data_IF_520298616184
#
_entry.id   IF_520298616184
#
_cell.length_a   1.000
_cell.length_b   1.000
_cell.length_c   1.000
_cell.angle_alpha   90.00
_cell.angle_beta   90.00
_cell.angle_gamma   90.00
#
_symmetry.space_group_name_H-M   'P 1'
#
loop_
_entity.id
_entity.type
_entity.pdbx_description
1 polymer ?
#
# COMPACT_ATOMS: atom_id res chain seq x y z
N UNK A 1 36.53 -33.28 -1.33
CA UNK A 1 37.40 -32.21 -2.32
C UNK A 1 37.29 -30.83 -1.75
N UNK A 2 38.23 -30.04 -1.80
CA UNK A 2 38.71 -29.11 -0.83
C UNK A 2 38.13 -27.77 -1.30
N UNK A 3 37.69 -26.60 -0.43
CA UNK A 3 37.07 -25.43 -0.89
C UNK A 3 38.26 -25.05 -1.56
N UNK A 4 38.71 -24.48 -2.56
CA UNK A 4 39.92 -24.40 -3.50
C UNK A 4 39.38 -22.60 -3.27
N UNK A 5 40.99 -22.27 -2.27
CA UNK A 5 41.08 -21.23 -2.58
C UNK A 5 40.99 -20.31 -3.46
N UNK A 6 40.06 -19.09 -3.56
CA UNK A 6 40.08 -18.32 -5.17
C UNK A 6 41.40 -18.01 -5.94
N UNK A 7 41.65 -18.31 -7.23
CA UNK A 7 42.44 -18.07 -8.04
C UNK A 7 42.90 -16.53 -7.79
N UNK A 8 44.51 -16.43 -7.88
CA UNK A 8 44.54 -14.76 -7.70
C UNK A 8 44.44 -13.94 -8.25
N UNK A 9 44.02 -14.02 -9.72
CA UNK A 9 43.09 -13.86 -10.17
C UNK A 9 41.86 -13.01 -10.39
N UNK A 10 40.68 -14.10 -9.43
CA UNK A 10 39.72 -13.29 -8.64
C UNK A 10 39.26 -12.52 -7.99
N UNK A 11 40.59 -12.53 -6.76
CA UNK A 11 40.99 -11.42 -5.81
C UNK A 11 41.21 -10.16 -6.51
N UNK A 12 42.21 -10.33 -7.52
CA UNK A 12 42.50 -8.90 -7.80
C UNK A 12 41.45 -8.41 -8.89
N UNK A 13 40.62 -9.37 -9.74
CA UNK A 13 39.07 -8.85 -10.12
C UNK A 13 38.16 -8.16 -9.34
N UNK A 14 38.07 -8.61 -8.17
CA UNK A 14 36.99 -8.29 -7.20
C UNK A 14 37.52 -6.74 -6.94
N UNK A 15 39.39 -6.78 -6.78
CA UNK A 15 40.05 -5.64 -6.12
C UNK A 15 39.41 -4.14 -7.20
N UNK A 16 39.98 -4.79 -8.45
CA UNK A 16 39.69 -3.44 -9.57
C UNK A 16 38.21 -2.93 -9.70
N UNK A 17 36.91 -4.27 -9.28
CA UNK A 17 35.39 -3.95 -9.17
C UNK A 17 35.58 -3.00 -8.11
N UNK A 18 35.90 -3.09 -7.02
CA UNK A 18 36.02 -2.49 -5.58
C UNK A 18 35.97 -0.96 -6.24
N UNK A 19 37.54 -0.81 -6.93
CA UNK A 19 38.21 0.42 -7.28
C UNK A 19 37.09 0.96 -8.25
N UNK A 20 36.80 0.62 -9.28
CA UNK A 20 35.56 1.40 -10.06
C UNK A 20 34.26 1.58 -9.67
N UNK A 21 33.91 0.82 -8.85
CA UNK A 21 32.50 1.88 -7.87
C UNK A 21 32.96 2.57 -6.91
N UNK A 22 34.47 2.69 -6.41
CA UNK A 22 34.25 4.00 -5.96
C UNK A 22 34.95 5.37 -6.53
N UNK A 23 35.59 4.74 -8.39
CA UNK A 23 35.17 6.37 -9.44
C UNK A 23 33.84 6.12 -9.33
N UNK A 24 33.04 5.66 -9.73
CA UNK A 24 31.92 5.94 -9.66
C UNK A 24 30.74 6.51 -9.49
N UNK A 25 31.60 6.27 -7.66
CA UNK A 25 30.41 7.12 -6.98
C UNK A 25 31.16 8.52 -6.71
N UNK A 26 32.48 8.85 -7.16
CA UNK A 26 33.07 10.17 -7.25
C UNK A 26 32.69 11.25 -8.28
N UNK A 27 31.92 10.05 -9.01
CA UNK A 27 31.49 10.73 -10.35
C UNK A 27 32.21 10.58 -11.63
N UNK A 28 33.31 10.11 -11.49
CA UNK A 28 34.50 9.43 -12.63
C UNK A 28 34.34 8.26 -13.54
N UNK A 29 33.19 8.67 -14.06
CA UNK A 29 32.54 6.89 -14.90
C UNK A 29 33.49 6.56 -16.22
N UNK A 30 34.70 7.10 -16.36
CA UNK A 30 35.74 6.73 -17.45
C UNK A 30 37.01 5.71 -16.74
N UNK A 31 37.61 6.53 -15.47
CA UNK A 31 38.00 5.83 -14.29
C UNK A 31 37.19 4.49 -14.00
N UNK A 32 36.05 4.55 -13.42
CA UNK A 32 35.57 3.10 -13.67
C UNK A 32 35.35 2.38 -14.23
N UNK A 33 35.41 3.00 -15.75
CA UNK A 33 34.67 1.96 -16.77
C UNK A 33 36.57 1.32 -16.93
N UNK A 34 37.75 1.75 -16.90
CA UNK A 34 38.91 1.23 -16.97
C UNK A 34 39.01 0.25 -16.01
N UNK A 35 39.08 0.50 -14.72
CA UNK A 35 38.85 -0.58 -13.56
C UNK A 35 38.17 -1.65 -13.84
N UNK A 36 36.87 -1.19 -14.36
CA UNK A 36 36.11 -2.57 -14.78
C UNK A 36 36.04 -3.36 -15.99
N UNK A 37 37.08 -2.91 -16.58
CA UNK A 37 37.59 -3.65 -18.10
C UNK A 37 38.62 -4.86 -17.54
N UNK A 38 39.58 -4.27 -17.01
CA UNK A 38 40.50 -5.29 -16.04
C UNK A 38 40.20 -6.62 -15.52
N UNK A 39 39.05 -5.66 -14.27
CA UNK A 39 38.29 -6.95 -13.60
C UNK A 39 37.92 -7.89 -15.01
N UNK A 40 37.01 -6.80 -15.95
CA UNK A 40 36.61 -8.24 -16.67
C UNK A 40 37.62 -8.94 -17.43
N UNK A 41 38.59 -8.18 -17.81
CA UNK A 41 39.58 -9.61 -18.42
C UNK A 41 39.89 -10.02 -17.85
N UNK A 42 40.34 -10.36 -16.42
CA UNK A 42 40.61 -11.53 -15.21
C UNK A 42 40.09 -12.19 -15.05
N UNK A 43 38.18 -11.62 -15.04
CA UNK A 43 37.30 -13.06 -15.51
C UNK A 43 36.97 -13.96 -16.50
N UNK A 44 37.79 -13.54 -18.02
CA UNK A 44 37.83 -14.36 -18.58
C UNK A 44 37.18 -13.03 -20.59
N UNK A 45 37.20 -12.31 -19.98
CA UNK A 45 36.75 -10.88 -20.86
C UNK A 45 35.66 -11.28 -21.64
N UNK A 46 35.39 -11.74 -22.69
CA UNK A 46 34.18 -11.50 -23.66
C UNK A 46 32.89 -12.68 -23.32
N UNK A 47 34.00 -14.15 -22.91
CA UNK A 47 33.66 -15.01 -22.34
C UNK A 47 33.55 -15.21 -20.82
N UNK A 48 33.46 -14.48 -19.85
CA UNK A 48 33.50 -14.69 -18.81
C UNK A 48 31.76 -14.87 -18.27
N UNK A 49 31.51 -15.65 -17.41
CA UNK A 49 30.16 -16.12 -16.90
C UNK A 49 30.39 -16.17 -15.53
N UNK A 50 29.19 -16.32 -14.96
CA UNK A 50 29.18 -16.15 -13.49
C UNK A 50 28.73 -15.22 -12.95
N UNK A 51 28.34 -15.66 -11.51
CA UNK A 51 27.65 -14.13 -10.94
C UNK A 51 28.74 -12.83 -10.93
N UNK A 52 30.01 -13.17 -10.98
CA UNK A 52 31.17 -11.74 -10.48
C UNK A 52 31.24 -11.24 -12.37
N UNK A 53 31.49 -11.81 -13.13
CA UNK A 53 31.49 -11.45 -14.46
C UNK A 53 29.89 -10.61 -15.06
N UNK A 54 28.86 -11.06 -14.54
CA UNK A 54 27.40 -10.37 -14.45
C UNK A 54 27.86 -8.93 -13.44
N UNK A 55 28.02 -9.11 -12.33
CA UNK A 55 28.19 -7.77 -11.68
C UNK A 55 29.15 -6.97 -11.98
N UNK A 56 30.42 -7.31 -12.64
CA UNK A 56 31.42 -6.04 -13.47
C UNK A 56 30.69 -6.05 -14.78
N UNK A 57 30.34 -6.84 -15.49
CA UNK A 57 29.06 -6.13 -17.01
C UNK A 57 27.98 -5.07 -16.65
N UNK A 58 27.22 -5.14 -15.38
CA UNK A 58 26.34 -4.51 -15.12
C UNK A 58 26.94 -3.36 -14.79
N UNK A 59 28.03 -3.26 -13.96
CA UNK A 59 28.72 -1.80 -13.44
C UNK A 59 29.09 -0.91 -14.61
N UNK A 60 29.67 -2.30 -15.92
CA UNK A 60 30.24 -1.05 -17.11
C UNK A 60 28.80 -0.85 -17.75
N UNK A 61 27.96 -1.48 -17.57
CA UNK A 61 26.27 -0.81 -18.00
C UNK A 61 26.18 0.85 -17.06
N UNK A 62 26.32 0.87 -15.87
CA UNK A 62 25.79 1.54 -14.90
C UNK A 62 26.82 2.78 -15.53
N UNK A 63 28.55 2.38 -15.33
CA UNK A 63 29.29 3.60 -15.90
C UNK A 63 28.50 3.96 -17.56
N UNK A 64 28.70 3.50 -18.37
CA UNK A 64 27.73 3.73 -19.94
C UNK A 64 26.86 4.80 -19.50
N UNK A 65 25.80 3.82 -19.07
CA UNK A 65 24.83 4.99 -18.14
C UNK A 65 25.09 6.92 -17.77
N UNK A 66 26.04 6.63 -16.90
CA UNK A 66 26.68 7.91 -16.87
C UNK A 66 27.60 8.85 -17.31
N UNK A 67 28.01 8.22 -18.51
CA UNK A 67 28.13 8.92 -19.64
C UNK A 67 27.72 9.31 -20.57
N UNK A 68 26.42 9.31 -20.78
CA UNK A 68 25.04 9.30 -21.40
C UNK A 68 25.56 8.59 -22.57
N UNK A 69 25.79 6.96 -22.76
CA UNK A 69 26.20 6.14 -23.84
C UNK A 69 25.52 5.01 -23.66
N UNK A 70 23.69 5.38 -24.16
CA UNK A 70 22.93 4.55 -23.85
C UNK A 70 22.90 2.79 -25.15
N UNK A 71 23.78 3.10 -26.28
CA UNK A 71 23.86 1.95 -26.95
C UNK A 71 25.14 1.23 -26.11
N UNK A 72 26.55 1.58 -25.10
CA UNK A 72 26.95 0.68 -24.95
C UNK A 72 26.40 0.17 -23.42
N UNK A 73 25.67 1.10 -22.94
CA UNK A 73 25.13 0.10 -21.72
C UNK A 73 23.72 -0.51 -22.15
N UNK A 74 23.31 -0.54 -22.96
CA UNK A 74 22.30 -1.63 -23.33
C UNK A 74 23.38 -2.80 -23.96
N UNK A 75 24.44 -2.70 -24.66
CA UNK A 75 25.48 -4.37 -24.79
C UNK A 75 25.60 -4.86 -23.65
N UNK A 76 26.05 -4.08 -22.61
CA UNK A 76 27.21 -4.31 -21.26
C UNK A 76 25.38 -4.94 -20.31
N UNK A 77 24.43 -4.58 -20.71
CA UNK A 77 23.42 -4.73 -19.48
C UNK A 77 22.72 -6.69 -19.90
N UNK A 78 22.62 -6.89 -21.29
CA UNK A 78 22.55 -8.15 -22.09
C UNK A 78 24.00 -8.91 -22.22
N UNK A 79 25.08 -8.13 -21.98
CA UNK A 79 26.09 -9.38 -21.96
C UNK A 79 26.04 -9.95 -19.81
N UNK A 80 26.02 -9.25 -19.27
CA UNK A 80 25.49 -9.03 -18.24
C UNK A 80 24.60 -10.57 -18.04
N UNK A 81 22.97 -10.39 -18.29
CA UNK A 81 22.11 -11.50 -18.61
C UNK A 81 22.84 -12.53 -18.97
N UNK A 82 23.41 -12.97 -19.76
CA UNK A 82 23.84 -13.58 -20.77
C UNK A 82 25.13 -14.44 -19.46
N UNK A 83 25.68 -13.86 -19.05
CA UNK A 83 26.84 -14.24 -18.36
C UNK A 83 26.74 -15.48 -17.06
N UNK A 84 24.99 -14.31 -16.61
CA UNK A 84 24.46 -14.87 -15.70
C UNK A 84 22.79 -14.53 -15.61
N UNK A 85 22.09 -15.60 -16.43
CA UNK A 85 20.52 -15.55 -16.56
C UNK A 85 20.10 -15.83 -14.94
N UNK A 86 20.88 -15.75 -13.77
CA UNK A 86 19.70 -15.20 -12.44
C UNK A 86 20.10 -13.92 -12.15
N UNK A 87 20.99 -12.69 -12.78
CA UNK A 87 20.99 -11.47 -12.36
C UNK A 87 19.87 -10.78 -12.54
N UNK A 88 18.93 -10.34 -12.13
CA UNK A 88 17.76 -10.01 -12.35
C UNK A 88 18.16 -7.95 -12.68
N UNK A 89 19.42 -7.92 -11.98
CA UNK A 89 19.68 -6.54 -12.40
C UNK A 89 20.41 -6.68 -13.77
N UNK A 90 20.43 -7.13 -14.61
CA UNK A 90 21.03 -7.19 -15.85
C UNK A 90 19.47 -6.61 -16.78
N UNK A 91 18.43 -6.98 -16.62
CA UNK A 91 16.61 -7.12 -17.16
C UNK A 91 16.59 -5.18 -17.06
N UNK A 92 16.67 -4.75 -15.66
CA UNK A 92 16.70 -3.52 -15.24
C UNK A 92 17.74 -2.65 -15.65
N UNK A 93 18.72 -3.06 -15.96
CA UNK A 93 19.70 -2.02 -16.84
C UNK A 93 19.80 -2.04 -18.63
N UNK A 94 18.97 -3.34 -19.10
CA UNK A 94 18.46 -3.40 -20.60
C UNK A 94 17.54 -2.03 -20.56
N UNK A 95 16.04 -2.69 -19.68
CA UNK A 95 15.17 -1.56 -19.85
C UNK A 95 15.34 -0.03 -19.80
N UNK A 96 16.33 -0.05 -19.20
CA UNK A 96 16.99 1.51 -18.83
C UNK A 96 17.24 2.03 -19.60
N UNK A 97 18.16 1.34 -20.68
CA UNK A 97 19.08 1.46 -21.64
C UNK A 97 18.03 1.97 -22.95
N UNK A 98 16.97 0.93 -23.34
CA UNK A 98 16.45 0.96 -23.79
C UNK A 98 15.13 2.26 -24.04
N UNK A 99 14.81 2.10 -22.73
CA UNK A 99 13.86 3.70 -22.72
C UNK A 99 14.72 5.00 -23.03
N UNK A 100 16.18 5.18 -22.79
CA UNK A 100 17.29 5.83 -23.17
C UNK A 100 17.25 5.84 -24.79
N UNK A 101 16.99 4.84 -25.63
CA UNK A 101 16.88 4.72 -26.85
C UNK A 101 15.76 5.39 -27.44
N UNK A 102 14.51 5.49 -26.71
CA UNK A 102 13.06 5.58 -26.71
C UNK A 102 12.27 4.35 -27.46
N UNK A 103 13.15 3.17 -27.11
CA UNK A 103 12.38 1.93 -27.13
C UNK A 103 11.51 1.25 -26.73
N UNK A 104 10.14 2.09 -25.49
CA UNK A 104 9.96 1.62 -24.99
C UNK A 104 8.79 0.03 -25.00
N UNK A 105 8.61 -0.66 -26.04
CA UNK A 105 7.85 -1.58 -26.53
C UNK A 105 8.84 -2.62 -25.84
N UNK A 106 10.31 -2.55 -26.48
CA UNK A 106 11.69 -3.67 -26.24
C UNK A 106 11.80 -3.35 -24.88
N UNK A 107 11.88 -1.94 -24.16
CA UNK A 107 11.97 -2.24 -22.43
C UNK A 107 10.76 -3.15 -21.68
N UNK A 108 9.57 -2.70 -22.06
CA UNK A 108 8.20 -3.51 -21.43
C UNK A 108 8.64 -4.95 -21.69
N UNK A 109 9.37 -5.55 -22.84
CA UNK A 109 9.44 -6.92 -23.09
C UNK A 109 10.59 -7.29 -22.07
N UNK A 110 12.06 -6.95 -22.11
CA UNK A 110 12.89 -7.24 -21.05
C UNK A 110 12.77 -6.83 -19.41
N UNK A 111 11.96 -6.04 -18.79
CA UNK A 111 11.72 -6.16 -17.32
C UNK A 111 10.42 -6.08 -17.26
N UNK A 112 9.35 -6.32 -17.74
CA UNK A 112 7.93 -5.98 -17.38
C UNK A 112 7.65 -5.13 -17.39
N UNK A 113 6.18 -4.91 -17.47
CA UNK A 113 5.25 -3.44 -17.16
C UNK A 113 5.50 -3.19 -15.83
N UNK A 114 5.55 -4.19 -14.59
CA UNK A 114 5.61 -3.23 -13.54
C UNK A 114 7.30 -2.89 -12.91
N UNK A 115 7.94 -3.47 -13.45
CA UNK A 115 9.57 -2.81 -13.19
C UNK A 115 9.74 -1.64 -13.88
N UNK A 116 9.29 -1.22 -15.00
CA UNK A 116 9.50 -0.46 -15.91
C UNK A 116 8.29 0.68 -15.25
N UNK A 117 7.16 1.25 -14.72
CA UNK A 117 6.34 1.61 -13.79
C UNK A 117 7.30 2.15 -12.57
N UNK A 118 8.47 1.27 -12.52
CA UNK A 118 9.03 1.77 -10.88
C UNK A 118 10.60 2.46 -11.29
N UNK A 119 11.05 1.77 -12.93
CA UNK A 119 11.97 2.90 -12.93
C UNK A 119 11.40 4.27 -13.20
N UNK A 120 10.30 4.74 -14.04
CA UNK A 120 10.17 6.09 -14.22
C UNK A 120 9.59 7.20 -12.85
N UNK A 121 9.53 6.08 -11.80
CA UNK A 121 9.10 7.13 -10.20
C UNK A 121 10.62 8.24 -9.94
N UNK A 122 9.96 9.13 -9.75
CA UNK A 122 11.04 10.20 -9.78
C UNK A 122 11.96 9.93 -8.30
N UNK A 123 11.23 9.05 -7.41
CA UNK A 123 12.24 8.89 -6.14
C UNK A 123 13.19 7.69 -6.56
N UNK A 124 13.32 7.14 -7.96
CA UNK A 124 13.91 6.15 -8.06
C UNK A 124 15.37 6.52 -8.26
N UNK A 125 15.97 7.49 -8.35
CA UNK A 125 17.31 8.09 -8.56
C UNK A 125 18.44 8.47 -7.63
N UNK A 126 17.92 7.80 -6.66
CA UNK A 126 19.26 8.31 -5.48
C UNK A 126 19.53 6.82 -4.68
N UNK A 127 20.95 6.47 -5.18
CA UNK A 127 21.74 5.48 -4.50
C UNK A 127 21.21 4.43 -3.89
N UNK A 128 21.44 3.27 -5.02
CA UNK A 128 21.24 2.18 -4.28
C UNK A 128 22.43 1.26 -3.96
N UNK A 129 23.08 1.97 -3.12
CA UNK A 129 23.78 1.36 -1.77
C UNK A 129 23.21 0.80 -0.65
N UNK A 130 23.09 -0.23 -1.44
CA UNK A 130 22.87 -1.92 -0.42
C UNK A 130 23.99 -1.83 0.59
N UNK A 131 23.97 -0.86 1.90
CA UNK A 131 24.70 -0.78 3.19
C UNK A 131 23.35 -1.16 3.87
N UNK A 132 23.30 -2.74 4.21
CA UNK A 132 22.96 -3.28 5.24
C UNK A 132 23.58 -2.69 6.61
N UNK A 133 22.85 -1.95 7.24
CA UNK A 133 23.59 -1.18 8.33
C UNK A 133 24.09 -1.76 9.09
N UNK A 134 25.02 -2.08 9.98
CA UNK A 134 25.14 -3.27 11.00
C UNK A 134 24.55 -2.73 12.57
N UNK A 135 23.47 -2.27 12.62
CA UNK A 135 22.83 -1.86 13.46
C UNK A 135 21.28 -2.20 13.73
N UNK A 136 20.38 -2.98 12.75
CA UNK A 136 19.79 -3.92 12.96
C UNK A 136 18.22 -2.98 12.54
N UNK A 137 18.08 -1.55 12.29
CA UNK A 137 16.83 -1.25 11.86
C UNK A 137 16.79 -1.27 10.39
N UNK A 138 15.87 -1.86 10.00
CA UNK A 138 14.90 -1.78 8.66
C UNK A 138 14.81 -0.49 8.44
N UNK A 139 15.57 -0.31 6.65
CA UNK A 139 15.80 0.94 6.22
C UNK A 139 14.04 0.93 5.23
N UNK A 140 13.53 2.15 4.81
CA UNK A 140 12.60 2.16 3.90
C UNK A 140 12.32 1.72 3.06
N UNK A 141 12.97 0.84 2.42
CA UNK A 141 13.07 -0.07 1.63
C UNK A 141 12.34 -1.27 2.05
N UNK A 142 12.95 -1.62 3.42
CA UNK A 142 12.34 -3.29 4.14
C UNK A 142 11.38 -2.80 4.70
N UNK A 143 10.51 -1.68 5.28
CA UNK A 143 9.55 -0.80 5.39
C UNK A 143 8.28 -1.54 4.53
N UNK A 144 8.52 -1.00 3.07
CA UNK A 144 7.88 -0.80 1.89
C UNK A 144 7.62 -2.27 1.15
N UNK A 145 8.99 -3.02 2.04
CA UNK A 145 8.89 -4.34 1.15
C UNK A 145 7.43 -5.58 2.20
N UNK A 146 8.51 -5.39 3.86
CA UNK A 146 7.57 -5.67 4.62
C UNK A 146 6.01 -5.94 4.82
N UNK A 147 5.92 -4.34 4.45
CA UNK A 147 4.11 -3.90 4.38
C UNK A 147 3.59 -4.56 3.28
N UNK A 148 4.15 -4.93 1.72
CA UNK A 148 3.66 -5.39 0.74
C UNK A 148 3.41 -7.32 0.96
N UNK A 149 4.68 -7.40 1.84
CA UNK A 149 4.47 -8.70 2.33
C UNK A 149 3.41 -9.54 3.13
N UNK A 150 3.81 -8.19 3.88
CA UNK A 150 2.48 -7.92 5.17
C UNK A 150 1.06 -8.69 4.76
N UNK A 151 1.10 -7.48 3.22
CA UNK A 151 -0.45 -7.83 2.36
C UNK A 151 -0.23 -9.02 1.63
N UNK A 152 0.66 -9.78 1.06
CA UNK A 152 0.15 -11.02 0.51
C UNK A 152 0.19 -12.34 1.98
N UNK A 153 0.87 -12.35 2.61
CA UNK A 153 1.29 -12.93 3.59
C UNK A 153 -0.95 -12.82 4.55
N UNK A 154 -1.16 -11.48 5.13
CA UNK A 154 -2.43 -11.60 5.15
C UNK A 154 -3.29 -12.18 3.93
N UNK A 155 -3.34 -11.59 2.83
CA UNK A 155 -4.48 -12.39 1.54
C UNK A 155 -4.05 -13.87 1.59
N UNK A 156 -2.85 -14.86 2.06
CA UNK A 156 -2.43 -16.15 1.77
C UNK A 156 -3.34 -16.82 3.54
N UNK A 157 -3.14 -15.81 4.52
CA UNK A 157 -3.71 -16.14 5.74
C UNK A 157 -5.08 -16.32 5.81
N UNK A 158 -5.99 -15.11 5.42
CA UNK A 158 -7.00 -14.75 5.14
C UNK A 158 -7.93 -15.99 4.29
N UNK A 159 -7.01 -16.14 3.04
CA UNK A 159 -7.37 -17.64 1.84
C UNK A 159 -7.64 -18.86 2.67
N UNK A 160 -6.45 -19.24 3.90
CA UNK A 160 -6.25 -20.70 4.55
C UNK A 160 -7.89 -20.03 5.60
N UNK A 161 -7.68 -19.39 6.57
CA UNK A 161 -9.05 -18.73 7.30
C UNK A 161 -10.08 -19.37 6.00
N UNK A 162 -10.81 -19.32 5.33
CA UNK A 162 -11.90 -18.96 4.67
C UNK A 162 -12.33 -20.31 4.34
N UNK A 163 -11.14 -21.22 3.72
CA UNK A 163 -10.93 -22.52 3.50
C UNK A 163 -11.46 -23.42 4.50
N UNK A 164 -10.63 -23.27 5.69
CA UNK A 164 -10.25 -23.58 6.53
C UNK A 164 -12.37 -23.52 7.35
N UNK A 165 -12.53 -22.54 7.32
CA UNK A 165 -14.56 -22.38 7.21
C UNK A 165 -15.20 -22.74 6.57
N UNK A 166 -14.57 -23.16 5.42
CA UNK A 166 -15.43 -23.62 4.72
C UNK A 166 -15.85 -25.11 5.01
N UNK A 167 -14.76 -25.76 4.70
CA UNK A 167 -14.54 -26.99 4.99
C UNK A 167 -15.38 -27.43 6.55
N UNK A 168 -15.29 -26.55 7.34
CA UNK A 168 -16.05 -26.95 8.41
C UNK A 168 -17.38 -26.63 8.47
N UNK A 169 -18.13 -26.19 7.66
CA UNK A 169 -19.37 -25.82 7.16
C UNK A 169 -19.98 -26.82 5.94
N UNK A 170 -19.14 -27.36 5.92
CA UNK A 170 -19.35 -28.48 5.15
C UNK A 170 -19.01 -29.67 5.93
N UNK A 171 -18.66 -30.20 6.93
CA UNK A 171 -18.18 -30.96 7.81
C UNK A 171 -19.37 -31.24 9.00
N UNK A 172 -20.72 -30.92 8.52
CA UNK A 172 -21.80 -31.07 9.28
C UNK A 172 -21.95 -32.08 10.48
N UNK A 173 -21.41 -33.30 10.03
CA UNK A 173 -20.89 -34.44 10.78
C UNK A 173 -20.37 -33.92 12.15
N UNK A 174 -19.24 -33.17 12.31
CA UNK A 174 -18.29 -32.97 12.94
C UNK A 174 -19.22 -31.80 14.29
N UNK A 175 -19.04 -32.55 15.41
CA UNK A 175 -19.79 -31.66 16.43
C UNK A 175 -18.65 -30.90 17.38
N UNK A 176 -19.23 -29.43 17.81
CA UNK A 176 -18.17 -28.85 18.14
C UNK A 176 -17.02 -29.37 19.69
N UNK A 177 -18.39 -30.23 20.36
CA UNK A 177 -17.57 -30.98 21.46
C UNK A 177 -16.43 -32.01 20.45
N UNK A 178 -16.28 -32.24 19.72
CA UNK A 178 -15.54 -33.82 19.40
C UNK A 178 -14.16 -32.28 18.44
N UNK A 179 -14.28 -31.28 17.91
CA UNK A 179 -13.52 -30.27 18.16
C UNK A 179 -12.57 -29.87 19.20
N UNK A 180 -13.39 -29.42 20.38
CA UNK A 180 -12.76 -29.22 21.47
C UNK A 180 -11.94 -30.41 21.67
N UNK A 181 -12.55 -31.74 21.98
CA UNK A 181 -11.26 -33.01 22.34
C UNK A 181 -10.60 -32.69 21.47
N UNK A 182 -10.22 -32.37 20.27
CA UNK A 182 -9.32 -33.18 19.06
C UNK A 182 -8.39 -31.92 19.33
N UNK A 183 -8.91 -31.03 18.86
CA UNK A 183 -7.78 -29.72 18.76
C UNK A 183 -8.33 -28.39 19.80
N UNK A 184 -8.82 -28.44 20.52
CA UNK A 184 -8.71 -27.51 21.82
C UNK A 184 -9.79 -26.70 21.26
N UNK A 185 -10.27 -26.06 19.89
CA UNK A 185 -10.83 -25.21 19.98
C UNK A 185 -12.20 -25.51 18.71
N UNK A 186 -13.36 -25.04 18.93
CA UNK A 186 -14.40 -25.21 17.84
C UNK A 186 -14.88 -24.52 16.98
N UNK A 187 -15.96 -24.07 16.15
CA UNK A 187 -16.72 -23.11 15.45
C UNK A 187 -16.99 -21.66 15.97
N UNK A 188 -17.62 -21.94 17.74
CA UNK A 188 -17.40 -21.00 18.67
C UNK A 188 -16.71 -20.22 18.94
N UNK A 189 -15.55 -20.77 19.25
CA UNK A 189 -13.83 -20.34 19.34
C UNK A 189 -13.47 -19.42 18.14
N UNK A 190 -14.10 -19.98 16.60
CA UNK A 190 -13.40 -19.03 15.43
C UNK A 190 -14.02 -17.44 15.25
N UNK A 191 -15.72 -18.08 15.83
CA UNK A 191 -16.75 -16.83 16.09
C UNK A 191 -15.77 -15.69 17.00
N UNK A 192 -15.50 -16.41 17.90
CA UNK A 192 -15.24 -15.10 19.26
C UNK A 192 -13.69 -14.29 18.64
N UNK A 193 -12.75 -15.28 17.75
CA UNK A 193 -11.81 -15.07 16.99
C UNK A 193 -11.97 -13.72 16.35
N UNK A 194 -12.87 -13.92 15.25
CA UNK A 194 -13.42 -13.36 13.89
C UNK A 194 -14.05 -11.87 14.83
N UNK A 195 -14.82 -11.71 15.67
CA UNK A 195 -15.30 -10.47 16.42
C UNK A 195 -14.47 -9.93 17.50
N UNK A 196 -13.62 -10.78 17.96
CA UNK A 196 -12.41 -10.16 18.34
C UNK A 196 -10.89 -9.11 17.60
N UNK A 197 -11.23 -9.89 16.47
CA UNK A 197 -10.61 -9.47 15.30
C UNK A 197 -11.21 -8.01 15.03
N UNK A 198 -12.72 -7.97 14.37
CA UNK A 198 -13.74 -7.01 14.24
C UNK A 198 -12.96 -5.86 15.51
N UNK A 199 -13.51 -5.86 16.67
CA UNK A 199 -12.84 -5.20 17.38
C UNK A 199 -11.70 -4.57 17.10
N UNK A 200 -11.05 -5.41 17.36
CA UNK A 200 -9.24 -4.58 16.97
C UNK A 200 -9.02 -4.13 16.16
N UNK A 201 -9.92 -4.15 14.59
CA UNK A 201 -9.90 -3.41 13.65
C UNK A 201 -11.04 -2.27 13.46
N UNK A 202 -11.66 -1.98 14.58
CA UNK A 202 -12.43 -1.20 14.89
C UNK A 202 -14.06 -1.22 14.51
N UNK A 203 -14.34 -2.84 13.66
CA UNK A 203 -15.34 -2.40 12.55
C UNK A 203 -16.21 -3.06 14.05
N UNK A 204 -17.68 -2.08 13.85
CA UNK A 204 -18.73 -2.17 14.49
C UNK A 204 -19.53 -3.45 14.30
N UNK A 205 -19.46 -5.05 14.88
CA UNK A 205 -20.14 -6.14 14.59
C UNK A 205 -20.59 -6.66 15.63
N UNK A 206 -22.08 -7.09 15.80
CA UNK A 206 -22.59 -8.05 16.67
C UNK A 206 -22.00 -9.44 16.58
N UNK A 207 -21.83 -9.93 17.87
CA UNK A 207 -21.08 -11.16 17.96
C UNK A 207 -22.21 -12.60 17.41
N UNK A 208 -23.12 -12.50 16.96
CA UNK A 208 -24.34 -13.36 15.85
C UNK A 208 -24.08 -13.01 14.81
N UNK A 209 -23.62 -12.30 14.02
CA UNK A 209 -22.95 -12.02 12.71
C UNK A 209 -21.27 -12.54 12.43
N UNK A 210 -20.67 -12.63 13.62
CA UNK A 210 -19.61 -13.83 13.79
C UNK A 210 -19.66 -14.91 13.45
N UNK A 211 -21.06 -15.66 14.47
CA UNK A 211 -21.48 -16.85 14.27
C UNK A 211 -21.73 -17.05 12.56
N UNK A 212 -22.75 -16.37 11.81
CA UNK A 212 -23.52 -16.81 10.57
C UNK A 212 -22.42 -16.47 9.94
N UNK A 213 -20.58 -15.71 9.92
CA UNK A 213 -20.19 -15.88 9.16
C UNK A 213 -19.38 -17.25 9.06
N UNK A 214 -19.26 -17.44 10.31
CA UNK A 214 -18.46 -19.09 10.44
C UNK A 214 -19.35 -20.38 10.39
N UNK A 215 -20.43 -20.08 10.42
CA UNK A 215 -21.84 -21.02 10.00
C UNK A 215 -22.12 -21.52 9.16
N UNK A 216 -22.17 -20.23 7.98
CA UNK A 216 -22.69 -20.00 6.58
C UNK A 216 -24.46 -19.99 6.57
N UNK A 217 -24.82 -19.85 7.87
CA UNK A 217 -26.50 -20.01 7.85
C UNK A 217 -26.80 -19.29 9.58
N UNK A 218 -27.53 -18.54 9.66
CA UNK A 218 -28.49 -18.11 11.11
C UNK A 218 -27.69 -18.84 12.11
N UNK A 219 -27.10 -19.10 13.84
CA UNK A 219 -26.53 -20.01 14.56
C UNK A 219 -27.76 -20.59 15.04
N UNK A 220 -29.02 -19.97 14.97
CA UNK A 220 -30.57 -20.34 15.81
C UNK A 220 -30.88 -21.36 14.94
N UNK A 221 -30.64 -21.77 13.50
CA UNK A 221 -31.06 -22.34 12.94
C UNK A 221 -30.26 -23.87 12.64
N UNK A 222 -28.63 -23.54 12.80
CA UNK A 222 -27.91 -24.34 13.36
C UNK A 222 -28.03 -25.53 14.00
N UNK A 223 -27.95 -24.61 15.02
CA UNK A 223 -28.42 -25.50 16.34
C UNK A 223 -29.62 -26.65 16.36
N UNK A 224 -31.01 -26.39 15.57
CA UNK A 224 -31.67 -26.71 15.17
C UNK A 224 -31.35 -28.04 14.45
N UNK A 225 -30.83 -27.98 13.27
CA UNK A 225 -30.84 -28.80 12.13
C UNK A 225 -29.37 -29.83 12.81
N UNK A 226 -28.65 -28.97 13.40
CA UNK A 226 -27.04 -30.27 13.07
C UNK A 226 -26.55 -30.59 14.90
N UNK A 227 -26.66 -29.71 15.79
CA UNK A 227 -26.53 -29.84 17.15
C UNK A 227 -26.89 -30.96 17.69
N UNK A 228 -26.25 -32.43 17.84
CA UNK A 228 -26.29 -33.33 18.81
C UNK A 228 -26.05 -32.85 20.12
N UNK A 229 -26.51 -33.63 21.42
CA UNK A 229 -26.23 -33.19 22.83
C UNK A 229 -25.20 -34.49 23.20
N UNK A 230 -23.92 -34.04 23.67
CA UNK A 230 -23.16 -34.62 23.98
C UNK A 230 -23.28 -35.91 24.99
N UNK A 231 -22.36 -36.92 24.85
CA UNK A 231 -22.27 -38.45 25.52
C UNK A 231 -21.59 -37.93 26.63
N UNK A 232 -21.98 -38.51 27.84
CA UNK A 232 -21.08 -38.52 29.18
C UNK A 232 -19.69 -38.55 28.95
N UNK A 233 -19.16 -39.56 28.32
CA UNK A 233 -17.30 -39.75 28.14
C UNK A 233 -16.69 -38.59 27.16
N UNK A 234 -17.66 -37.85 25.96
CA UNK A 234 -17.16 -36.49 25.44
C UNK A 234 -16.99 -35.58 26.91
N UNK A 235 -17.82 -35.39 27.35
CA UNK A 235 -17.77 -34.32 28.15
C UNK A 235 -17.03 -34.65 29.49
N UNK A 236 -16.55 -35.89 29.92
CA UNK A 236 -15.22 -36.09 30.89
C UNK A 236 -14.05 -35.65 30.04
N UNK A 237 -14.17 -36.30 28.52
CA UNK A 237 -12.58 -35.50 28.05
C UNK A 237 -12.54 -34.32 27.68
N UNK A 238 -14.10 -33.46 27.62
CA UNK A 238 -13.40 -32.03 27.89
C UNK A 238 -13.42 -31.33 28.92
N UNK A 239 -13.94 -32.24 29.74
CA UNK A 239 -13.30 -31.52 31.27
C UNK A 239 -12.23 -31.90 31.73
N UNK A 240 -11.91 -32.77 31.01
CA UNK A 240 -9.90 -33.36 31.49
C UNK A 240 -9.11 -32.57 30.64
N UNK A 241 -9.82 -31.98 29.24
CA UNK A 241 -8.29 -31.11 28.28
C UNK A 241 -8.71 -30.03 28.35
N UNK A 242 -9.37 -29.43 29.58
CA UNK A 242 -9.26 -27.81 29.97
C UNK A 242 -8.69 -26.87 29.54
N UNK A 243 -7.01 -27.12 30.00
CA UNK A 243 -5.84 -26.86 30.02
C UNK A 243 -5.49 -26.83 28.11
N UNK A 244 -5.46 -27.25 27.84
CA UNK A 244 -5.45 -27.53 26.01
C UNK A 244 -6.67 -26.68 25.35
N UNK A 245 -7.37 -26.51 25.90
CA UNK A 245 -8.47 -25.18 25.38
C UNK A 245 -8.09 -23.64 24.52
N UNK A 246 -8.21 -23.45 23.79
CA UNK A 246 -8.21 -22.65 23.15
C UNK A 246 -8.51 -21.25 23.65
N UNK A 247 -7.23 -20.27 24.55
CA UNK A 247 -7.55 -19.14 24.87
C UNK A 247 -8.03 -18.35 24.25
N UNK A 248 -9.33 -17.27 24.35
CA UNK A 248 -10.28 -16.51 23.57
C UNK A 248 -9.77 -15.02 23.60
N UNK A 249 -8.49 -14.66 24.59
CA UNK A 249 -7.93 -13.41 25.09
C UNK A 249 -7.14 -13.18 23.77
N UNK A 250 -6.61 -12.10 23.36
CA UNK A 250 -6.49 -11.16 21.93
C UNK A 250 -4.55 -11.85 22.05
N UNK A 251 -3.92 -12.44 22.59
CA UNK A 251 -2.49 -12.94 22.47
C UNK A 251 -2.56 -13.73 21.63
N UNK A 252 -2.89 -13.67 20.32
CA UNK A 252 -2.17 -15.27 19.57
C UNK A 252 -1.26 -14.46 18.25
N UNK A 253 -0.74 -13.67 18.11
CA UNK A 253 0.34 -13.45 16.78
C UNK A 253 1.62 -13.13 17.81
N UNK A 254 2.27 -14.45 17.27
CA UNK A 254 3.65 -13.89 17.43
C UNK A 254 4.35 -13.42 15.70
N UNK A 255 4.81 -12.20 16.30
CA UNK A 255 5.45 -11.63 15.39
C UNK A 255 4.92 -9.59 14.99
N UNK A 256 3.95 -9.31 15.74
CA UNK A 256 3.79 -8.12 16.69
C UNK A 256 4.67 -8.12 17.72
N UNK A 257 5.39 -8.23 18.00
CA UNK A 257 6.62 -7.19 18.77
C UNK A 257 6.42 -5.79 19.19
N UNK A 258 5.69 -5.65 19.94
CA UNK A 258 5.74 -4.23 20.29
C UNK A 258 7.02 -3.96 20.79
N UNK A 259 8.24 -3.38 20.52
CA UNK A 259 9.25 -3.51 20.99
C UNK A 259 10.05 -3.92 22.65
N UNK A 260 10.51 -4.26 22.94
CA UNK A 260 10.89 -4.85 24.07
C UNK A 260 10.46 -3.65 25.11
N UNK A 261 9.50 -3.98 26.00
CA UNK A 261 9.75 -2.81 26.90
C UNK A 261 8.09 -2.76 27.91
N UNK A 262 8.21 -3.37 28.94
CA UNK A 262 7.06 -3.67 29.79
C UNK A 262 6.60 -4.69 30.33
N UNK A 263 6.99 -5.55 30.54
CA UNK A 263 6.15 -6.24 31.84
C UNK A 263 5.51 -5.36 32.77
N UNK A 264 3.97 -5.83 33.53
CA UNK A 264 3.34 -4.91 34.40
C UNK A 264 4.24 -5.69 35.85
N UNK A 265 5.20 -5.54 36.15
CA UNK A 265 5.31 -5.88 37.46
C UNK A 265 6.90 -5.53 37.87
N UNK A 266 6.28 -3.63 38.69
CA UNK A 266 6.71 -2.99 39.63
C UNK A 266 6.43 -1.59 39.88
N UNK A 267 6.13 -1.16 41.01
CA UNK A 267 6.17 -0.45 41.34
C UNK A 267 7.24 0.07 41.70
N UNK A 268 7.83 1.12 40.57
CA UNK A 268 8.81 2.20 40.99
C UNK A 268 8.82 3.19 39.69
N UNK A 269 9.16 4.41 39.61
CA UNK A 269 8.79 5.61 38.82
C UNK A 269 10.25 5.14 37.99
N UNK A 270 10.01 5.53 36.98
CA UNK A 270 11.33 5.67 35.68
C UNK A 270 10.73 6.01 35.05
N UNK A 271 11.00 7.38 34.65
CA UNK A 271 10.50 7.99 33.12
C UNK A 271 11.02 7.21 31.56
N UNK A 272 10.10 7.36 31.05
CA UNK A 272 10.32 6.86 29.69
C UNK A 272 10.92 7.41 28.26
N UNK A 273 12.49 6.68 28.25
CA UNK A 273 13.12 7.85 27.10
C UNK A 273 12.28 8.31 25.89
N UNK A 274 11.80 9.67 25.81
CA UNK A 274 10.96 10.16 24.63
C UNK A 274 11.15 9.39 23.34
N UNK A 275 10.12 8.86 22.70
CA UNK A 275 10.03 8.32 21.01
C UNK A 275 10.44 9.84 20.47
N UNK A 276 11.43 9.85 19.35
CA UNK A 276 12.02 11.10 19.08
C UNK A 276 10.78 11.35 17.87
N UNK A 277 9.99 12.57 18.41
CA UNK A 277 9.04 13.05 17.70
C UNK A 277 10.14 14.11 16.11
N UNK A 278 9.17 13.44 15.20
CA UNK A 278 9.38 13.75 13.65
C UNK A 278 7.68 13.74 13.18
N UNK A 279 7.10 14.83 13.19
CA UNK A 279 7.25 15.86 13.56
C UNK A 279 5.89 16.95 14.49
N UNK A 280 6.77 17.46 15.01
CA UNK A 280 5.96 18.35 15.86
C UNK A 280 6.29 19.86 15.83
N UNK A 281 6.26 20.65 15.57
CA UNK A 281 5.78 22.73 15.72
C UNK A 281 4.73 23.16 14.57
N UNK A 282 4.12 22.72 14.15
CA UNK A 282 2.16 22.74 13.79
C UNK A 282 1.66 22.31 13.80
N UNK A 283 0.79 23.17 14.62
CA UNK A 283 -0.77 22.77 14.95
C UNK A 283 -1.54 21.87 14.06
N UNK A 284 -2.80 21.14 14.49
CA UNK A 284 -3.69 21.03 13.20
C UNK A 284 -3.97 21.90 12.77
N UNK A 285 -4.06 21.18 11.63
CA UNK A 285 -4.29 22.39 10.27
C UNK A 285 -5.91 22.81 9.92
N UNK A 286 -6.14 24.02 10.67
CA UNK A 286 -8.07 24.25 10.25
C UNK A 286 -8.33 24.35 9.01
N UNK A 287 -9.17 23.27 8.37
CA UNK A 287 -10.03 23.48 7.37
C UNK A 287 -11.70 23.61 7.15
N UNK A 288 -12.22 24.51 6.78
CA UNK A 288 -13.18 24.79 6.56
C UNK A 288 -13.85 23.95 5.36
N UNK A 289 -14.31 23.03 5.28
CA UNK A 289 -14.77 22.03 4.16
C UNK A 289 -16.64 22.12 3.54
N UNK A 290 -16.24 22.12 2.63
CA UNK A 290 -17.52 22.55 1.94
C UNK A 290 -17.90 20.48 1.21
N UNK A 291 -19.17 19.97 1.03
CA UNK A 291 -19.31 18.61 0.33
C UNK A 291 -20.71 19.14 -0.57
N UNK A 292 -20.46 18.80 -1.78
CA UNK A 292 -21.19 18.69 -2.81
C UNK A 292 -21.28 16.83 -3.26
N UNK A 293 -23.01 16.71 -3.39
CA UNK A 293 -23.33 15.36 -4.23
C UNK A 293 -23.65 15.80 -5.51
N UNK A 294 -22.99 15.53 -6.26
CA UNK A 294 -23.60 15.18 -8.00
C UNK A 294 -24.66 14.03 -8.00
N UNK A 295 -25.75 14.36 -7.90
CA UNK A 295 -26.46 12.94 -8.62
C UNK A 295 -28.45 13.39 -8.76
N UNK A 296 -28.54 12.75 -9.57
CA UNK A 296 -29.86 13.69 -10.62
C UNK A 296 -30.99 12.57 -9.95
N UNK A 297 -30.78 11.36 -9.20
CA UNK A 297 -31.85 10.91 -8.13
C UNK A 297 -31.67 10.92 -6.98
N UNK A 298 -30.30 11.61 -6.47
CA UNK A 298 -30.64 11.83 -5.02
C UNK A 298 -31.32 13.32 -4.74
N UNK A 299 -31.02 14.61 -6.14
CA UNK A 299 -31.39 15.38 -5.78
C UNK A 299 -32.95 15.22 -6.13
N UNK A 300 -33.95 14.44 -6.81
CA UNK A 300 -35.13 13.87 -7.30
C UNK A 300 -35.24 13.17 -5.95
N UNK A 301 -34.95 12.45 -4.87
CA UNK A 301 -35.14 11.94 -3.85
C UNK A 301 -35.50 10.60 -4.11
N UNK A 302 -35.01 10.06 -5.25
CA UNK A 302 -34.94 8.61 -5.86
C UNK A 302 -34.36 7.57 -4.46
N UNK A 303 -33.28 8.21 -3.72
CA UNK A 303 -32.54 7.68 -2.93
C UNK A 303 -31.84 8.84 -1.87
N UNK A 304 -31.77 8.56 -0.92
CA UNK A 304 -30.80 9.28 -0.03
C UNK A 304 -29.15 9.02 -0.17
N UNK A 305 -28.69 10.30 -0.25
CA UNK A 305 -27.57 10.52 -0.20
C UNK A 305 -26.68 9.83 0.83
N UNK A 306 -25.76 8.64 0.31
CA UNK A 306 -24.62 8.16 1.88
C UNK A 306 -23.81 8.18 1.44
N UNK A 307 -23.22 8.97 0.42
CA UNK A 307 -21.67 9.26 -0.36
C UNK A 307 -21.13 10.30 0.73
N UNK A 308 -21.89 11.82 0.36
CA UNK A 308 -21.48 13.01 1.35
C UNK A 308 -21.21 12.60 2.70
N UNK A 309 -22.62 12.24 3.17
CA UNK A 309 -21.93 11.59 4.84
C UNK A 309 -20.91 10.84 4.94
N UNK A 310 -20.40 10.12 4.33
CA UNK A 310 -19.20 9.21 4.15
C UNK A 310 -17.77 9.78 4.18
N UNK A 311 -17.90 11.25 2.91
CA UNK A 311 -16.72 12.17 3.56
C UNK A 311 -16.22 12.41 4.77
N UNK A 312 -17.76 13.04 5.31
CA UNK A 312 -17.72 13.81 6.51
C UNK A 312 -16.84 12.79 7.77
N UNK A 313 -17.75 11.55 7.41
CA UNK A 313 -17.41 10.51 8.78
C UNK A 313 -15.67 10.25 8.17
N UNK A 314 -15.54 10.26 7.71
CA UNK A 314 -13.94 9.66 6.74
C UNK A 314 -12.69 10.97 7.48
N UNK A 315 -13.52 11.82 7.27
CA UNK A 315 -12.68 13.43 7.49
C UNK A 315 -12.58 13.58 9.33
N UNK A 316 -13.40 13.34 9.52
CA UNK A 316 -13.74 13.21 11.65
C UNK A 316 -13.08 12.47 12.11
N UNK A 317 -12.92 10.91 11.14
CA UNK A 317 -12.56 9.69 12.01
C UNK A 317 -10.50 9.94 11.55
N UNK A 318 -10.11 10.72 10.59
CA UNK A 318 -8.98 10.62 10.26
C UNK A 318 -8.27 12.16 11.01
N UNK A 319 -9.02 12.55 11.50
CA UNK A 319 -8.75 13.71 12.50
C UNK A 319 -8.78 13.39 13.78
N UNK A 320 -9.55 12.87 14.09
CA UNK A 320 -9.46 12.10 15.65
C UNK A 320 -8.59 11.35 15.80
N UNK A 321 -8.06 10.47 14.90
CA UNK A 321 -6.74 9.49 14.75
C UNK A 321 -5.33 10.16 14.67
N UNK A 322 -5.31 11.57 13.88
CA UNK A 322 -4.48 11.82 13.86
C UNK A 322 -3.61 13.30 14.18
N UNK A 323 -4.79 13.63 14.41
CA UNK A 323 -4.94 14.84 14.75
C UNK A 323 -4.06 16.19 14.21
N UNK A 324 -3.61 15.80 12.65
CA UNK A 324 -2.89 16.89 12.22
C UNK A 324 -3.72 17.75 10.83
N UNK A 325 -5.48 17.77 10.94
CA UNK A 325 -6.43 18.22 10.49
C UNK A 325 -7.41 18.29 11.33
N UNK A 326 -7.97 19.65 11.32
CA UNK A 326 -9.23 20.05 12.00
C UNK A 326 -9.98 20.94 11.33
N UNK A 327 -10.93 19.81 10.54
CA UNK A 327 -12.02 20.08 10.15
C UNK A 327 -13.06 20.48 10.29
N UNK A 328 -13.75 21.58 10.21
CA UNK A 328 -15.22 22.63 10.21
C UNK A 328 -16.10 22.56 8.96
N UNK A 329 -16.86 21.83 9.28
CA UNK A 329 -18.18 21.22 7.70
C UNK A 329 -18.57 22.91 7.72
N UNK A 330 -19.01 23.40 6.44
CA UNK A 330 -19.60 24.50 6.09
C UNK A 330 -20.89 24.42 5.71
N UNK A 331 -21.00 23.30 4.91
CA UNK A 331 -22.27 22.74 4.24
C UNK A 331 -22.44 21.52 3.51
N UNK A 332 -23.36 20.98 3.53
CA UNK A 332 -23.14 19.28 2.73
C UNK A 332 -24.53 19.93 2.07
N UNK A 333 -24.11 19.68 0.70
CA UNK A 333 -25.33 20.19 -0.43
C UNK A 333 -25.61 18.61 -1.53
N UNK A 334 -27.14 18.63 -1.76
CA UNK A 334 -27.28 17.69 -2.75
C UNK A 334 -27.91 18.40 -4.22
N UNK A 335 -27.01 18.11 -5.23
CA UNK A 335 -27.49 18.65 -6.93
C UNK A 335 -27.98 17.90 -8.18
N UNK A 336 -28.94 17.96 -8.78
CA UNK A 336 -28.47 17.29 -9.97
C UNK A 336 -27.40 17.14 -10.51
N UNK A 337 -27.19 16.57 -11.49
CA UNK A 337 -25.82 16.40 -12.65
C UNK A 337 -26.10 17.25 -13.81
N UNK A 338 -25.88 18.47 -12.97
CA UNK A 338 -26.06 20.07 -13.70
C UNK A 338 -24.66 20.15 -13.62
N UNK A 339 -24.24 21.12 -15.22
CA UNK A 339 -22.56 21.45 -14.85
C UNK A 339 -22.94 22.59 -14.33
N UNK A 340 -23.68 23.94 -15.31
CA UNK A 340 -23.81 25.33 -14.25
C UNK A 340 -24.07 24.95 -12.71
N UNK A 341 -25.30 24.40 -12.16
CA UNK A 341 -25.62 23.92 -11.07
C UNK A 341 -24.59 23.79 -10.05
N UNK A 342 -23.55 22.45 -10.25
CA UNK A 342 -22.49 22.15 -10.06
C UNK A 342 -21.64 23.34 -9.12
N UNK A 343 -21.12 23.98 -10.93
CA UNK A 343 -20.50 24.96 -10.95
C UNK A 343 -20.77 26.35 -9.86
N UNK A 344 -21.99 26.50 -10.34
CA UNK A 344 -22.46 27.60 -9.40
C UNK A 344 -22.45 27.86 -8.20
N UNK A 345 -22.53 26.41 -7.39
CA UNK A 345 -22.31 26.07 -6.22
C UNK A 345 -20.95 26.08 -5.57
N UNK A 346 -19.93 25.09 -6.20
CA UNK A 346 -18.75 25.75 -5.99
C UNK A 346 -18.02 26.94 -6.22
N UNK A 347 -18.60 27.77 -7.17
CA UNK A 347 -18.03 28.86 -7.19
C UNK A 347 -18.54 29.96 -6.09
N UNK A 348 -19.81 29.61 -5.56
CA UNK A 348 -20.34 30.62 -4.24
C UNK A 348 -19.54 30.60 -3.04
N UNK A 349 -18.81 29.04 -2.56
CA UNK A 349 -18.44 28.87 -1.17
C UNK A 349 -17.05 29.19 -1.90
N UNK A 350 -16.40 29.50 -2.88
CA UNK A 350 -15.08 29.47 -3.14
C UNK A 350 -14.56 31.39 -2.89
N UNK A 351 -15.80 32.06 -4.05
CA UNK A 351 -15.77 33.37 -3.88
C UNK A 351 -16.17 33.74 -2.47
N UNK A 352 -16.58 33.82 -1.58
CA UNK A 352 -16.91 33.86 -0.64
C UNK A 352 -15.77 33.73 0.36
N UNK A 353 -15.22 32.36 0.02
CA UNK A 353 -13.98 32.42 0.84
C UNK A 353 -14.63 31.11 2.12
N UNK A 354 -15.87 30.89 2.23
CA UNK A 354 -16.81 30.60 2.97
C UNK A 354 -15.83 29.03 3.44
N UNK A 355 -14.68 28.45 2.73
CA UNK A 355 -14.80 27.02 2.55
C UNK A 355 -12.78 26.88 2.23
N UNK A 356 -12.25 26.25 2.62
CA UNK A 356 -11.22 26.04 2.48
C UNK A 356 -10.72 24.84 1.15
N UNK A 357 -11.86 24.07 1.47
CA UNK A 357 -11.53 22.85 0.43
C UNK A 357 -13.39 22.75 0.02
N UNK A 358 -13.40 22.35 -1.16
CA UNK A 358 -14.82 21.23 -1.80
C UNK A 358 -14.42 20.32 -2.27
N UNK A 359 -15.54 19.16 -1.17
CA UNK A 359 -14.94 18.27 -2.09
C UNK A 359 -16.48 17.44 -2.58
N UNK A 360 -16.14 17.18 -3.82
CA UNK A 360 -17.61 16.72 -4.40
C UNK A 360 -17.25 14.86 -4.54
N UNK A 361 -18.62 14.36 -4.33
CA UNK A 361 -18.94 13.17 -5.02
C UNK A 361 -20.33 12.84 -5.99
N UNK A 362 -19.52 12.09 -7.29
CA UNK A 362 -20.58 11.58 -7.72
C UNK A 362 -20.26 12.63 -9.05
N UNK A 363 -21.15 12.12 -10.46
CA UNK A 363 -21.02 12.43 -11.65
C UNK A 363 -19.62 12.67 -12.22
N UNK A 364 -18.50 11.46 -11.84
CA UNK A 364 -17.06 11.32 -12.65
C UNK A 364 -17.03 10.57 -13.56
N UNK A 365 -18.07 9.93 -13.92
CA UNK A 365 -17.90 8.40 -14.65
C UNK A 365 -17.72 9.17 -16.66
N UNK A 366 -18.37 7.89 -16.92
CA UNK A 366 -18.27 8.21 -18.42
C UNK A 366 -19.87 8.42 -19.17
N UNK A 367 -21.09 8.17 -18.04
CA UNK A 367 -22.15 8.78 -18.62
C UNK A 367 -22.21 9.95 -18.71
N UNK A 368 -23.68 10.19 -19.79
CA UNK A 368 -24.02 11.27 -20.65
C UNK A 368 -23.94 12.94 -19.89
N UNK A 369 -24.89 12.41 -18.32
CA UNK A 369 -24.83 13.69 -17.45
C UNK A 369 -23.50 13.20 -16.36
N UNK A 370 -22.81 12.79 -16.68
CA UNK A 370 -21.27 13.01 -15.81
C UNK A 370 -20.74 14.27 -15.94
N UNK A 371 -21.04 15.25 -15.43
CA UNK A 371 -20.09 16.28 -16.01
C UNK A 371 -19.54 17.27 -15.15
N UNK A 372 -19.66 16.64 -13.17
CA UNK A 372 -18.71 17.37 -12.65
C UNK A 372 -17.30 17.39 -12.65
N UNK A 373 -16.46 16.95 -13.11
CA UNK A 373 -15.10 16.98 -13.76
C UNK A 373 -15.39 18.25 -14.72
N UNK A 374 -15.98 18.37 -15.59
CA UNK A 374 -16.27 19.70 -16.32
C UNK A 374 -16.38 20.74 -16.00
N UNK A 375 -17.38 20.96 -14.74
CA UNK A 375 -17.66 22.53 -13.91
C UNK A 375 -16.79 22.35 -13.10
N UNK A 376 -16.09 21.43 -12.97
CA UNK A 376 -14.85 21.39 -11.76
C UNK A 376 -13.65 22.48 -12.62
N UNK A 377 -13.47 21.91 -13.84
CA UNK A 377 -12.56 22.74 -14.94
C UNK A 377 -12.63 24.19 -15.47
N UNK A 378 -13.89 24.32 -14.93
CA UNK A 378 -14.13 25.66 -15.30
C UNK A 378 -13.67 26.65 -13.96
N UNK A 379 -13.36 26.23 -13.03
CA UNK A 379 -13.42 27.21 -11.70
C UNK A 379 -11.96 26.90 -11.23
N UNK A 380 -11.04 25.97 -11.53
CA UNK A 380 -9.83 25.46 -11.09
C UNK A 380 -8.45 26.30 -12.41
N UNK A 381 -7.71 27.09 -11.72
CA UNK A 381 -6.89 27.97 -12.26
C UNK A 381 -5.35 26.88 -12.18
N UNK A 382 -4.90 25.77 -11.09
CA UNK A 382 -4.13 25.31 -10.94
C UNK A 382 -4.72 24.35 -10.87
N UNK A 383 -4.24 23.21 -11.58
CA UNK A 383 -4.68 21.83 -12.03
C UNK A 383 -3.80 20.70 -10.87
N UNK A 384 -4.29 19.90 -9.91
CA UNK A 384 -3.34 18.98 -9.17
C UNK A 384 -3.27 17.60 -9.92
N UNK A 385 -3.25 17.67 -10.75
CA UNK A 385 -3.28 16.41 -11.70
C UNK A 385 -2.92 15.03 -11.48
N UNK A 386 -1.76 15.17 -10.34
CA UNK A 386 -0.94 13.65 -9.54
C UNK A 386 -1.77 13.35 -8.78
N UNK A 387 -2.64 14.49 -7.52
CA UNK A 387 -3.72 13.60 -7.08
C UNK A 387 -5.03 13.16 -7.57
N UNK A 388 -5.37 13.43 -8.61
CA UNK A 388 -6.02 13.04 -9.40
C UNK A 388 -6.09 11.86 -9.53
N UNK A 389 -5.01 11.85 -10.27
CA UNK A 389 -4.19 10.71 -11.41
C UNK A 389 -3.51 9.72 -10.13
N UNK A 390 -3.62 9.83 -8.81
CA UNK A 390 -3.45 9.17 -7.74
C UNK A 390 -4.13 8.18 -6.77
N UNK A 391 -5.27 9.27 -6.58
CA UNK A 391 -6.74 8.56 -6.75
C UNK A 391 -7.08 7.40 -7.12
N UNK A 392 -7.19 7.96 -8.74
CA UNK A 392 -7.35 6.97 -9.52
C UNK A 392 -6.98 5.45 -9.22
N UNK A 393 -5.63 5.55 -9.47
CA UNK A 393 -4.53 4.71 -9.76
C UNK A 393 -4.24 3.56 -8.47
N UNK A 394 -4.04 4.20 -7.14
CA UNK A 394 -4.19 3.54 -6.09
C UNK A 394 -5.35 2.52 -5.50
N UNK A 395 -6.54 3.36 -6.15
CA UNK A 395 -7.49 2.52 -5.41
C UNK A 395 -8.15 1.80 -6.53
N UNK A 396 -7.50 1.57 -7.80
CA UNK A 396 -7.77 0.42 -8.80
C UNK A 396 -6.80 -0.53 -8.60
N UNK A 397 -5.79 -0.55 -7.86
CA UNK A 397 -5.80 -2.15 -6.82
C UNK A 397 -6.23 -2.48 -6.36
N UNK A 398 -7.46 -1.99 -5.70
CA UNK A 398 -8.62 -2.50 -5.00
C UNK A 398 -10.10 -2.84 -5.78
N UNK A 399 -10.20 -1.56 -6.58
CA UNK A 399 -11.59 -1.57 -7.01
C UNK A 399 -11.02 -1.59 -8.93
N UNK A 400 -10.58 -2.39 -9.80
CA UNK A 400 -10.11 -2.04 -10.90
C UNK A 400 -11.07 -0.98 -12.06
N UNK A 401 -12.39 -0.77 -11.71
CA UNK A 401 -13.08 0.14 -12.53
C UNK A 401 -12.55 1.79 -11.87
N UNK A 402 -12.20 1.88 -11.20
CA UNK A 402 -12.10 3.23 -10.48
C UNK A 402 -10.92 4.16 -11.39
N UNK A 403 -10.30 3.39 -12.66
CA UNK A 403 -9.61 4.16 -13.40
C UNK A 403 -10.23 4.49 -14.48
N UNK A 404 -11.80 4.55 -14.30
CA UNK A 404 -12.40 4.81 -15.33
C UNK A 404 -13.53 5.98 -14.91
N UNK A 405 -13.15 6.57 -13.22
CA UNK A 405 -13.05 7.98 -12.72
C UNK A 405 -12.53 9.00 -13.37
N UNK A 406 -13.12 10.03 -14.34
CA UNK A 406 -12.76 11.50 -14.81
C UNK A 406 -12.40 12.52 -13.79
N UNK A 407 -12.30 12.48 -12.45
CA UNK A 407 -12.38 13.03 -11.08
C UNK A 407 -11.22 14.05 -11.82
N UNK A 408 -11.39 15.57 -11.29
CA UNK A 408 -10.46 16.49 -11.20
C UNK A 408 -10.35 16.92 -9.83
N UNK A 409 -8.73 17.34 -9.52
CA UNK A 409 -8.34 17.88 -8.29
C UNK A 409 -7.55 19.36 -8.55
N UNK A 410 -8.19 20.27 -8.09
CA UNK A 410 -7.17 21.54 -8.44
C UNK A 410 -7.47 22.77 -7.26
N UNK A 411 -6.81 23.73 -7.81
CA UNK A 411 -7.21 24.76 -6.98
C UNK A 411 -7.42 26.01 -7.07
N UNK A 412 -8.79 26.83 -7.10
CA UNK A 412 -9.28 28.45 -7.68
C UNK A 412 -8.16 29.09 -7.83
N UNK A 413 -8.97 30.44 -7.93
CA UNK A 413 -8.01 31.80 -7.78
C UNK A 413 -8.45 32.56 -6.45
N UNK A 414 -8.99 32.05 -5.79
CA UNK A 414 -9.49 32.26 -4.50
C UNK A 414 -8.32 31.18 -3.35
N UNK A 415 -7.58 30.04 -4.05
CA UNK A 415 -6.77 29.35 -3.15
C UNK A 415 -7.80 28.22 -2.37
N UNK A 416 -8.72 28.18 -3.16
CA UNK A 416 -9.61 26.70 -2.59
C UNK A 416 -9.47 25.58 -3.41
N UNK A 417 -8.92 24.30 -2.36
CA UNK A 417 -9.05 23.06 -2.94
C UNK A 417 -10.27 22.79 -3.50
N UNK A 418 -10.47 22.01 -4.47
CA UNK A 418 -11.57 21.35 -5.30
C UNK A 418 -11.22 19.92 -5.22
N UNK A 419 -11.34 18.50 -4.81
CA UNK A 419 -11.53 17.27 -5.37
C UNK A 419 -12.85 16.89 -5.64
N UNK A 420 -12.78 16.10 -6.85
CA UNK A 420 -13.72 15.56 -7.27
C UNK A 420 -13.50 13.50 -6.89
N UNK A 421 -14.30 13.32 -5.95
CA UNK A 421 -14.49 11.52 -5.54
C UNK A 421 -15.80 11.25 -6.33
N UNK A 422 -15.64 9.41 -6.90
CA UNK A 422 -16.47 8.69 -7.44
C UNK A 422 -17.68 8.69 -6.15
N UNK A 423 -19.28 8.69 -7.23
CA UNK A 423 -20.48 8.82 -6.27
C UNK A 423 -20.69 7.65 -5.34
N UNK A 424 -19.69 6.29 -5.49
CA UNK A 424 -20.67 5.22 -4.20
C UNK A 424 -19.55 5.58 -3.10
N UNK A 425 -19.95 5.28 -2.37
CA UNK A 425 -19.69 5.67 -0.12
C UNK A 425 -18.33 4.98 -0.32
N UNK A 426 -18.10 3.88 -0.83
CA UNK A 426 -16.94 3.01 -0.55
C UNK A 426 -15.75 3.15 -1.60
N UNK A 427 -15.90 4.07 -3.05
CA UNK A 427 -15.01 4.57 -4.06
C UNK A 427 -14.58 6.16 -2.73
N UNK A 428 -15.67 6.48 -2.13
CA UNK A 428 -14.95 7.81 -1.64
C UNK A 428 -14.25 7.29 -0.39
N UNK A 429 -14.76 6.54 0.19
CA UNK A 429 -13.28 6.03 1.43
C UNK A 429 -11.97 5.81 1.08
N UNK A 430 -11.65 5.15 -0.40
CA UNK A 430 -10.61 4.78 -1.01
C UNK A 430 -10.21 5.71 -1.57
N UNK A 431 -10.51 6.66 -2.47
CA UNK A 431 -10.01 8.26 -2.49
C UNK A 431 -9.38 8.70 -1.48
N UNK A 432 -10.48 9.14 -0.18
CA UNK A 432 -10.25 10.10 0.94
C UNK A 432 -8.66 9.22 1.64
N UNK A 433 -8.64 7.43 1.56
CA UNK A 433 -7.79 7.44 2.31
C UNK A 433 -6.36 7.61 1.25
N UNK A 434 -6.19 7.70 0.30
CA UNK A 434 -5.10 8.53 -0.62
C UNK A 434 -4.91 9.89 -0.47
N UNK A 435 -6.07 10.78 -0.32
CA UNK A 435 -6.16 12.70 -0.33
C UNK A 435 -5.68 12.67 1.57
N UNK A 436 -5.57 12.10 2.44
CA UNK A 436 -6.14 12.86 3.78
C UNK A 436 -4.69 12.47 4.05
N UNK A 437 -4.00 11.93 4.14
CA UNK A 437 -2.39 11.84 4.42
C UNK A 437 -1.48 13.33 3.76
N UNK A 438 -1.95 13.75 2.91
CA UNK A 438 -1.37 14.70 2.14
C UNK A 438 -1.93 16.24 2.60
N UNK A 439 -3.11 16.09 2.87
CA UNK A 439 -4.27 17.08 2.72
C UNK A 439 -3.81 18.15 3.40
N UNK A 440 -3.57 17.77 4.92
CA UNK A 440 -2.82 18.84 5.75
C UNK A 440 -1.87 19.83 5.60
N UNK A 441 -0.80 19.16 4.51
CA UNK A 441 0.37 19.53 3.72
C UNK A 441 -0.09 21.01 3.05
N UNK A 442 -0.44 20.29 1.82
CA UNK A 442 -1.21 20.95 0.54
C UNK A 442 -1.72 21.74 1.38
N UNK A 443 -3.14 22.13 2.26
CA UNK A 443 -3.70 23.11 3.01
C UNK A 443 -2.63 24.32 3.29
N UNK A 444 -1.78 24.21 3.98
CA UNK A 444 -0.58 24.62 4.54
C UNK A 444 0.41 25.73 3.22
N UNK A 445 -0.01 24.80 2.67
CA UNK A 445 1.09 25.53 1.09
C UNK A 445 -0.20 26.49 0.65
N UNK A 446 -1.16 26.28 0.25
CA UNK A 446 -2.29 27.31 -0.26
C UNK A 446 -2.79 28.15 0.67
N UNK A 447 -2.36 28.96 2.07
CA UNK A 447 -2.08 29.76 3.48
C UNK A 447 -3.02 29.25 4.29
#
# INVERSE_FOLDING_TARGET
>A
GGYSEPDRGDLEAITLKEEGNNYLRAGEPENALDCYQRSLALLGGKEASGREAATVLGNISAAHASLHNPRASLQAARAAGVADPSYSKALFREAKALLALREPSDAVRAAGHQDILRMCHPFSLGDWSLKSNRTGELGPRDRLFAAKMASLTVQMEAYAFRELVAHLQWRKDVQNIDLMNLAGFCRNCMAKWYHAGAKVHGVPMQYEEAWERVYGEPYADRKKKNQKKASEDQLAVFESGKDLHARTEPKLLPGTEAAPGHSNVCGQGCDAPAVPAAVSAAGATAAKIAVLTASDRAAGGVYEDKSGPAVVEMLKLFSERNGTLSPTFVEQKVVPDDEDVIFASMKAWSESKACDVVITTGGTGFGPRDVTPEATRRLVVRLADALSRAMAWQTSLLEPRSVLSRGVCGVTKEQVLIVNLPGHPNAVRQCLSVLLPVLPHLLRMLG
#
